data_IF_959082011702
#
_entry.id   IF_959082011702
#
_cell.length_a   1.000
_cell.length_b   1.000
_cell.length_c   1.000
_cell.angle_alpha   90.00
_cell.angle_beta   90.00
_cell.angle_gamma   90.00
#
_symmetry.space_group_name_H-M   'P 1'
#
loop_
_entity.id
_entity.type
_entity.pdbx_description
1 polymer ?
#
# COMPACT_ATOMS: atom_id res chain seq x y z
N UNK A 1 -7.47 1.30 -10.18
CA UNK A 1 -7.01 0.39 -10.90
C UNK A 1 -5.89 0.50 -11.77
N UNK A 2 -4.95 -0.50 -12.16
CA UNK A 2 -3.57 -0.67 -12.52
C UNK A 2 -3.66 -0.38 -14.08
N UNK A 3 -2.60 0.33 -14.78
CA UNK A 3 -2.71 0.82 -15.86
C UNK A 3 -2.47 0.52 -17.25
N UNK A 4 -1.27 -0.18 -16.60
CA UNK A 4 -0.29 -0.95 -17.94
C UNK A 4 -0.57 -2.43 -17.84
N UNK A 5 0.12 -3.59 -18.60
CA UNK A 5 -0.54 -4.77 -18.81
C UNK A 5 0.72 -5.51 -17.27
N UNK A 6 1.44 -5.17 -17.63
CA UNK A 6 2.47 -5.73 -16.44
C UNK A 6 2.27 -5.60 -15.10
N UNK A 7 2.32 -4.39 -14.69
CA UNK A 7 1.05 -4.15 -13.47
C UNK A 7 -0.43 -4.90 -13.23
N UNK A 8 -1.41 -4.58 -14.01
CA UNK A 8 -2.70 -5.87 -14.12
C UNK A 8 -2.00 -7.40 -13.63
N UNK A 9 -1.44 -7.78 -14.30
CA UNK A 9 -1.06 -8.93 -13.94
C UNK A 9 -0.28 -9.27 -12.58
N UNK A 10 0.31 -8.35 -12.08
CA UNK A 10 0.52 -8.26 -10.49
C UNK A 10 -0.19 -8.00 -9.79
N UNK A 11 -1.44 -7.37 -10.08
CA UNK A 11 -2.77 -7.14 -9.60
C UNK A 11 -3.49 -8.19 -8.92
N UNK A 12 -3.46 -9.19 -10.04
CA UNK A 12 -4.30 -10.49 -10.25
C UNK A 12 -3.96 -11.07 -9.11
N UNK A 13 -2.46 -11.55 -9.40
CA UNK A 13 -1.60 -11.85 -8.19
C UNK A 13 -2.01 -11.76 -6.94
N UNK A 14 -2.34 -10.60 -6.75
CA UNK A 14 -2.51 -10.16 -5.27
C UNK A 14 -3.83 -10.40 -4.97
N UNK A 15 -4.63 -9.80 -5.95
CA UNK A 15 -6.06 -10.85 -5.74
C UNK A 15 -5.96 -12.23 -5.40
N UNK A 16 -5.57 -12.94 -6.24
CA UNK A 16 -5.01 -14.43 -5.42
C UNK A 16 -4.85 -14.60 -4.45
N UNK A 17 -3.71 -13.80 -4.27
CA UNK A 17 -3.36 -13.41 -2.43
C UNK A 17 -4.61 -13.65 -1.76
N UNK A 18 -5.45 -12.59 -1.89
CA UNK A 18 -6.39 -12.25 -0.73
C UNK A 18 -7.36 -12.90 -0.95
N UNK A 19 -8.08 -13.60 -2.67
CA UNK A 19 -9.01 -14.32 -2.11
C UNK A 19 -8.47 -15.77 -1.27
N UNK A 20 -7.15 -16.61 -1.28
CA UNK A 20 -6.48 -17.19 -0.82
C UNK A 20 -6.48 -17.23 1.09
N UNK A 21 -6.71 -15.48 1.24
CA UNK A 21 -6.94 -15.41 2.76
C UNK A 21 -7.99 -15.25 3.27
N UNK A 22 -8.88 -14.13 2.48
CA UNK A 22 -10.58 -14.28 3.14
C UNK A 22 -11.89 -14.97 2.47
N UNK A 23 -11.02 -15.89 1.43
CA UNK A 23 -11.52 -17.21 0.51
C UNK A 23 -12.61 -16.28 -0.64
N UNK A 24 -13.37 -17.40 -1.01
CA UNK A 24 -14.56 -17.03 -2.16
C UNK A 24 -15.34 -16.00 -1.97
N UNK A 25 -15.19 -14.22 -2.68
CA UNK A 25 -15.72 -13.49 -2.09
C UNK A 25 -15.77 -12.67 -3.64
N UNK A 26 -17.19 -11.56 -3.76
CA UNK A 26 -17.17 -10.82 -4.82
C UNK A 26 -15.84 -9.99 -5.01
N UNK A 27 -15.84 -10.22 -6.12
CA UNK A 27 -14.97 -9.24 -7.09
C UNK A 27 -14.52 -8.21 -6.88
N UNK A 28 -15.88 -7.37 -6.32
CA UNK A 28 -15.70 -5.91 -6.16
C UNK A 28 -15.20 -5.59 -4.66
N UNK A 29 -15.46 -6.84 -3.72
CA UNK A 29 -15.01 -6.90 -2.86
C UNK A 29 -13.39 -7.25 -2.33
N UNK A 30 -12.75 -8.37 -3.48
CA UNK A 30 -11.61 -8.88 -3.40
C UNK A 30 -10.73 -7.18 -4.01
N UNK A 31 -11.45 -6.72 -4.96
CA UNK A 31 -10.81 -5.18 -5.40
C UNK A 31 -10.13 -4.13 -4.48
N UNK A 32 -11.25 -4.12 -3.28
CA UNK A 32 -11.05 -3.04 -2.52
C UNK A 32 -10.72 -3.60 -1.53
N UNK A 33 -10.26 -5.01 -0.71
CA UNK A 33 -9.33 -5.03 -0.15
C UNK A 33 -7.93 -5.16 -0.35
N UNK A 34 -7.81 -5.51 -2.17
CA UNK A 34 -6.06 -5.13 -2.49
C UNK A 34 -6.07 -3.78 -2.34
N UNK A 35 -7.16 -2.85 -2.92
CA UNK A 35 -6.91 -1.11 -2.79
C UNK A 35 -6.45 -0.74 -1.65
N UNK A 36 -6.59 -1.24 -0.44
CA UNK A 36 -6.53 -1.18 0.84
C UNK A 36 -5.17 -1.64 1.24
N UNK A 37 -4.98 -2.51 0.80
CA UNK A 37 -3.48 -3.23 0.99
C UNK A 37 -2.24 -2.39 0.10
N UNK A 38 -2.81 -1.84 -0.78
CA UNK A 38 -1.52 -1.27 -1.73
C UNK A 38 -1.23 0.21 -1.02
N UNK A 39 -2.56 0.67 -0.29
CA UNK A 39 -2.64 2.39 0.63
C UNK A 39 -1.63 1.85 1.53
N UNK A 40 -1.67 0.57 2.29
CA UNK A 40 -0.88 0.33 3.46
C UNK A 40 0.25 0.04 2.97
N UNK A 41 0.93 -0.94 2.07
CA UNK A 41 2.16 -0.84 1.52
C UNK A 41 2.88 0.06 0.68
N UNK A 42 2.07 1.43 0.63
CA UNK A 42 3.30 2.47 -0.19
C UNK A 42 2.83 3.46 0.92
N UNK A 43 2.34 3.43 2.02
CA UNK A 43 2.49 4.29 3.38
C UNK A 43 4.04 4.21 3.84
N UNK A 44 4.67 4.92 3.56
CA UNK A 44 5.92 5.63 3.82
C UNK A 44 6.53 5.58 5.09
N UNK A 45 5.45 6.37 5.63
CA UNK A 45 5.24 6.86 7.32
C UNK A 45 5.50 4.99 8.58
N UNK A 46 4.68 4.06 7.87
CA UNK A 46 5.09 2.59 8.31
C UNK A 46 5.98 1.90 7.98
N UNK A 47 6.58 1.00 9.27
CA UNK A 47 7.88 -0.17 8.90
C UNK A 47 6.82 -0.90 8.54
N UNK A 48 7.91 -2.06 8.07
CA UNK A 48 7.10 -3.54 7.33
C UNK A 48 6.78 -3.89 8.43
N UNK A 49 6.74 -4.05 10.28
CA UNK A 49 6.06 -4.88 10.74
C UNK A 49 4.73 -4.26 11.08
N UNK A 50 4.56 -3.06 10.65
CA UNK A 50 3.09 -1.79 11.15
C UNK A 50 2.56 -2.38 9.87
N UNK A 51 3.71 -2.04 8.75
CA UNK A 51 2.15 -2.24 7.51
C UNK A 51 1.98 -4.11 7.57
N UNK A 52 2.30 -4.99 7.94
CA UNK A 52 2.32 -5.95 8.07
C UNK A 52 1.05 -6.12 9.24
N UNK A 53 0.93 -5.87 10.45
CA UNK A 53 0.00 -5.53 11.52
C UNK A 53 -1.58 -5.38 10.77
N UNK A 54 -1.12 -3.77 10.34
CA UNK A 54 -2.64 -3.23 9.27
C UNK A 54 -3.06 -4.27 8.45
N UNK A 55 -2.05 -5.01 7.62
CA UNK A 55 -3.10 -6.30 6.49
C UNK A 55 -3.15 -7.27 7.29
N UNK A 56 -3.29 -7.64 8.32
CA UNK A 56 -3.36 -8.70 9.11
C UNK A 56 -4.79 -8.32 9.47
N UNK A 57 -4.78 -7.09 10.13
CA UNK A 57 -6.07 -6.42 10.41
C UNK A 57 -7.03 -6.52 9.83
N UNK A 58 -6.97 -5.91 8.47
CA UNK A 58 -7.62 -6.05 6.84
C UNK A 58 -8.15 -6.86 6.36
N UNK A 59 -7.00 -8.45 6.46
CA UNK A 59 -7.69 -9.26 6.00
C UNK A 59 -8.67 -10.20 6.94
N UNK A 60 -8.26 -9.71 8.14
CA UNK A 60 -8.84 -10.87 9.43
C UNK A 60 -7.99 -11.83 9.63
N UNK A 61 -6.61 -12.05 9.17
CA UNK A 61 -6.00 -12.93 8.77
C UNK A 61 -5.04 -13.45 9.03
N UNK A 62 -4.11 -13.76 9.80
CA UNK A 62 -2.44 -13.91 10.25
C UNK A 62 -1.36 -14.57 8.96
N UNK A 63 -0.72 -13.39 8.87
CA UNK A 63 0.31 -13.64 7.71
C UNK A 63 1.48 -14.45 7.83
N UNK A 64 2.16 -15.24 6.90
CA UNK A 64 3.36 -15.69 7.41
C UNK A 64 4.51 -14.75 6.82
N UNK A 65 5.23 -14.33 7.24
CA UNK A 65 6.83 -13.45 7.05
C UNK A 65 7.16 -13.59 5.45
N UNK A 66 7.31 -14.54 5.20
CA UNK A 66 7.25 -15.13 3.47
C UNK A 66 6.23 -14.85 2.57
N UNK A 67 4.94 -15.09 3.18
CA UNK A 67 4.06 -14.45 2.41
C UNK A 67 3.52 -13.33 2.27
N UNK A 68 4.05 -12.35 3.48
CA UNK A 68 4.31 -11.25 3.17
C UNK A 68 5.17 -10.47 2.67
N UNK A 69 6.72 -11.26 2.90
CA UNK A 69 7.66 -10.36 1.99
C UNK A 69 7.03 -10.26 0.08
N UNK A 70 6.61 -11.80 0.05
CA UNK A 70 5.99 -11.68 -1.24
C UNK A 70 5.13 -10.23 -1.96
N UNK A 71 3.69 -10.06 -0.81
CA UNK A 71 3.00 -8.85 -0.92
C UNK A 71 3.55 -8.07 -1.19
N UNK A 72 4.72 -7.65 -0.18
CA UNK A 72 5.65 -6.42 -0.39
C UNK A 72 6.36 -6.18 -1.90
N UNK A 73 6.48 -7.13 -1.96
CA UNK A 73 7.62 -7.39 -3.60
C UNK A 73 6.37 -7.23 -4.84
N UNK A 74 4.95 -7.64 -4.53
CA UNK A 74 4.03 -7.38 -5.50
C UNK A 74 4.02 -5.70 -5.76
N UNK A 75 3.78 -5.27 -4.41
CA UNK A 75 3.00 -3.81 -4.31
C UNK A 75 4.50 -2.81 -4.96
N UNK A 76 5.89 -3.30 -4.74
CA UNK A 76 6.77 -2.60 -5.15
C UNK A 76 6.72 -2.63 -6.88
N UNK A 77 6.38 -3.37 -7.32
CA UNK A 77 6.17 -2.96 -8.99
C UNK A 77 4.93 -2.64 -9.52
N UNK A 78 3.43 -2.61 -8.72
CA UNK A 78 2.29 -2.46 -9.05
C UNK A 78 2.61 -0.56 -8.81
N UNK A 79 2.99 0.30 -9.44
CA UNK A 79 3.71 1.81 -9.71
C UNK A 79 2.44 2.63 -10.12
N UNK A 80 1.30 2.28 -10.94
CA UNK A 80 0.31 2.58 -11.76
C UNK A 80 -0.92 2.43 -11.27
N UNK A 81 -1.20 2.06 -9.79
CA UNK A 81 -2.63 2.36 -9.53
C UNK A 81 -3.12 3.17 -9.17
N UNK A 82 -4.68 3.27 -9.14
CA UNK A 82 -5.45 5.00 -9.09
C UNK A 82 -6.66 3.92 -7.88
N UNK A 83 -6.61 4.24 -6.92
CA UNK A 83 -8.10 4.92 -6.03
C UNK A 83 -9.10 5.40 -7.30
N UNK A 84 -10.08 4.57 -7.52
CA UNK A 84 -11.04 5.36 -8.25
C UNK A 84 -12.20 6.84 -6.93
N UNK A 85 -11.42 6.81 -5.85
CA UNK A 85 -11.24 7.79 -4.97
C UNK A 85 -11.25 9.01 -5.97
N UNK A 86 -11.26 9.81 -6.36
CA UNK A 86 -11.28 11.98 -7.27
C UNK A 86 -11.14 11.62 -5.54
N UNK A 87 -10.13 12.14 -4.83
CA UNK A 87 -9.80 13.12 -4.11
C UNK A 87 -8.09 12.88 -3.40
N UNK A 88 -7.37 12.86 -3.88
CA UNK A 88 -5.77 13.00 -2.85
C UNK A 88 -4.21 12.39 -3.49
N UNK A 89 -3.95 13.47 -4.20
CA UNK A 89 -2.26 13.29 -4.66
C UNK A 89 -1.68 11.92 -5.17
N UNK A 90 -1.87 11.95 -6.61
CA UNK A 90 -1.00 12.74 -7.04
C UNK A 90 0.54 12.89 -6.51
N UNK A 91 1.43 12.06 -7.13
CA UNK A 91 2.95 12.89 -6.50
C UNK A 91 3.48 14.33 -6.12
N UNK A 92 3.69 13.76 -4.85
CA UNK A 92 4.31 15.26 -4.04
C UNK A 92 5.22 14.74 -3.44
N UNK A 93 6.50 14.76 -4.13
CA UNK A 93 8.07 14.82 -4.01
C UNK A 93 8.27 16.51 -2.99
N UNK A 94 7.36 16.98 -1.58
CA UNK A 94 7.78 18.14 -0.98
C UNK A 94 9.38 17.32 -0.08
N UNK A 95 10.08 18.01 -0.43
CA UNK A 95 11.37 18.25 0.50
C UNK A 95 10.67 19.48 1.12
N UNK A 96 10.38 18.95 1.98
CA UNK A 96 10.30 20.26 3.27
C UNK A 96 11.95 20.49 3.73
N UNK A 97 12.43 20.88 3.30
CA UNK A 97 13.74 21.43 3.81
C UNK A 97 13.44 22.77 4.43
N UNK A 98 12.38 22.77 5.60
CA UNK A 98 12.29 24.02 6.48
C UNK A 98 13.56 23.88 7.76
N UNK A 99 14.75 23.82 7.97
CA UNK A 99 15.52 24.17 9.14
C UNK A 99 15.61 25.32 9.43
N UNK A 100 14.50 25.63 10.22
CA UNK A 100 14.62 27.22 10.73
C UNK A 100 15.64 27.28 11.79
N UNK A 101 17.04 27.60 11.93
CA UNK A 101 17.94 27.95 12.73
C UNK A 101 17.32 29.23 13.26
N UNK A 102 17.28 28.80 14.75
CA UNK A 102 16.88 29.91 15.92
C UNK A 102 18.40 30.76 16.34
N UNK A 103 19.07 31.54 15.60
CA UNK A 103 19.96 32.74 16.42
C UNK A 103 18.99 33.54 17.48
N UNK A 104 19.63 33.00 18.41
CA UNK A 104 18.98 33.93 19.66
C UNK A 104 20.09 35.08 19.93
N UNK A 105 19.80 36.20 19.83
CA UNK A 105 20.47 37.59 20.25
C UNK A 105 19.72 38.49 20.99
N UNK A 106 21.09 38.88 22.40
CA UNK A 106 20.55 39.19 23.68
C UNK A 106 19.53 40.43 24.00
N UNK A 107 18.94 40.27 24.94
CA UNK A 107 18.54 42.26 25.44
C UNK A 107 18.58 41.99 26.47
#
# INVERSE_FOLDING_TARGET
RPKTQETKQTYEVLLGFIQEAIGDQARSILCGAADEVLIVLKNDKLRDKDRKTEIETLLSTKIPDQRFAFVVNLGKKITDWTTDDKNGKEDEAIDETDGVNVEFEDS
#
